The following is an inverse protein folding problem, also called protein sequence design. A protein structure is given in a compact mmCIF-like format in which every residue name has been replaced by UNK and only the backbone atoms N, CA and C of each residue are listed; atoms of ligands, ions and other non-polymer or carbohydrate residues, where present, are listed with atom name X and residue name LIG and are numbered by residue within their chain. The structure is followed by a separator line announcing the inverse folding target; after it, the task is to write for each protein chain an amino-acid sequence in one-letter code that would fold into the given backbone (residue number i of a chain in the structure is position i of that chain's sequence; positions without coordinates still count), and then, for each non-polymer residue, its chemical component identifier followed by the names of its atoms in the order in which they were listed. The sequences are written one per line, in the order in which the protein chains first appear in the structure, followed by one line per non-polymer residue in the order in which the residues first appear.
data_IF_236287763197
#
_entry.id   IF_236287763197
#
_cell.length_a   1.000
_cell.length_b   1.000
_cell.length_c   1.000
_cell.angle_alpha   90.00
_cell.angle_beta   90.00
_cell.angle_gamma   90.00
#
_symmetry.space_group_name_H-M   'P 1'
#
loop_
_entity.id
_entity.type
_entity.pdbx_description
1 polymer ?
#
# COMPACT_ATOMS: atom_id res chain seq x y z
N UNK A 1 22.75 -32.24 2.60
CA UNK A 1 21.89 -31.10 3.18
C UNK A 1 22.96 -30.57 4.87
N UNK A 2 22.76 -29.15 5.15
CA UNK A 2 23.34 -28.98 5.99
C UNK A 2 22.18 -28.62 6.78
N UNK A 3 21.81 -28.73 8.11
CA UNK A 3 21.45 -28.94 9.13
C UNK A 3 20.52 -27.70 9.51
N UNK A 4 19.13 -27.81 9.28
CA UNK A 4 18.46 -26.14 9.29
C UNK A 4 18.81 -25.77 10.71
N UNK A 5 18.84 -24.36 11.09
CA UNK A 5 19.04 -23.61 12.65
C UNK A 5 18.16 -23.86 13.48
N UNK A 6 16.60 -23.83 13.02
CA UNK A 6 15.80 -24.41 14.08
C UNK A 6 15.90 -25.77 14.90
N UNK A 7 16.83 -26.38 14.41
CA UNK A 7 17.17 -27.72 14.70
C UNK A 7 18.64 -27.80 15.34
N UNK A 8 19.16 -26.46 15.65
CA UNK A 8 20.45 -26.36 15.76
C UNK A 8 21.81 -26.06 15.23
N UNK A 9 21.19 -26.37 13.36
CA UNK A 9 22.17 -26.01 12.60
C UNK A 9 22.68 -24.58 12.62
N UNK A 10 23.44 -24.39 11.53
CA UNK A 10 24.21 -22.90 11.36
C UNK A 10 22.86 -21.92 11.03
N UNK A 11 22.70 -20.74 11.22
CA UNK A 11 21.73 -20.06 10.12
C UNK A 11 22.84 -19.62 8.94
N UNK A 12 21.87 -19.60 8.07
CA UNK A 12 22.41 -18.77 6.72
C UNK A 12 22.71 -17.49 7.06
N UNK A 13 21.75 -16.72 7.65
CA UNK A 13 22.20 -14.94 7.82
C UNK A 13 22.03 -14.86 9.66
N UNK A 14 23.13 -14.26 9.70
CA UNK A 14 23.27 -13.53 11.29
C UNK A 14 23.52 -12.28 11.20
N UNK A 15 23.59 -11.48 10.08
CA UNK A 15 23.88 -10.12 9.86
C UNK A 15 22.09 -9.15 9.90
N UNK A 16 21.58 -8.45 10.22
CA UNK A 16 21.09 -7.52 10.05
C UNK A 16 20.67 -6.83 8.27
N UNK A 17 19.29 -6.77 8.04
CA UNK A 17 19.41 -6.13 6.45
C UNK A 17 19.47 -4.92 6.50
N UNK A 18 19.40 -3.92 5.47
CA UNK A 18 19.36 -2.61 5.75
C UNK A 18 18.35 -2.28 6.53
N UNK A 19 18.98 -1.17 7.23
CA UNK A 19 17.98 0.18 8.03
C UNK A 19 17.47 -0.01 7.26
N UNK A 20 15.86 0.62 7.36
CA UNK A 20 14.91 1.34 7.26
C UNK A 20 14.33 1.99 8.27
N UNK A 21 13.67 3.66 8.30
CA UNK A 21 14.11 4.69 7.31
C UNK A 21 15.88 4.42 7.94
N UNK A 22 16.56 5.38 6.42
CA UNK A 22 18.05 5.93 6.70
C UNK A 22 18.21 7.04 6.83
N UNK A 23 18.85 7.51 7.75
CA UNK A 23 19.08 8.66 8.78
C UNK A 23 20.62 9.56 8.07
N UNK A 24 20.20 10.04 6.61
CA UNK A 24 21.49 10.52 5.94
C UNK A 24 21.53 11.68 5.80
N UNK A 25 22.73 12.17 5.37
CA UNK A 25 23.15 13.74 6.03
C UNK A 25 22.38 14.31 5.34
N UNK A 26 22.11 14.57 3.85
CA UNK A 26 21.04 15.45 3.45
C UNK A 26 19.33 15.48 4.48
N UNK A 27 19.00 14.33 4.62
CA UNK A 27 17.84 14.49 5.50
C UNK A 27 17.98 15.50 6.91
N UNK A 28 19.41 15.25 7.34
CA UNK A 28 19.22 16.38 8.45
C UNK A 28 19.38 17.54 8.14
N UNK A 29 20.28 17.67 7.26
CA UNK A 29 20.52 18.74 6.67
C UNK A 29 19.49 19.63 6.36
N UNK A 30 18.44 19.02 5.49
CA UNK A 30 16.86 19.73 4.84
C UNK A 30 16.43 19.82 6.62
N UNK A 31 16.30 19.06 7.48
CA UNK A 31 15.44 19.25 9.00
C UNK A 31 15.89 20.52 9.41
N UNK A 32 17.32 20.74 9.75
CA UNK A 32 17.97 22.04 10.38
C UNK A 32 17.60 23.15 9.39
N UNK A 33 17.70 23.09 8.08
CA UNK A 33 17.54 24.36 7.43
C UNK A 33 16.39 24.54 7.59
N UNK A 34 15.45 23.84 7.68
CA UNK A 34 13.57 24.56 7.72
C UNK A 34 13.95 24.71 8.92
N UNK A 35 14.04 24.11 10.14
CA UNK A 35 13.75 24.69 11.24
C UNK A 35 14.62 26.31 11.46
N UNK A 36 15.85 26.22 11.16
CA UNK A 36 15.93 28.03 11.38
C UNK A 36 16.14 28.80 9.93
N UNK A 37 15.39 28.09 8.84
CA UNK A 37 15.22 29.66 7.82
C UNK A 37 13.85 29.59 7.21
N UNK A 38 12.78 28.94 7.31
CA UNK A 38 11.66 28.78 7.19
C UNK A 38 10.45 28.74 7.90
N UNK A 39 9.02 29.06 7.55
CA UNK A 39 7.92 28.55 8.51
C UNK A 39 7.61 27.54 8.57
N UNK A 40 6.85 27.02 9.91
CA UNK A 40 6.90 25.45 10.20
C UNK A 40 5.87 24.59 10.07
N UNK A 41 4.86 25.52 9.17
CA UNK A 41 3.64 25.04 9.23
C UNK A 41 2.60 25.74 8.00
N UNK A 42 1.78 26.50 8.02
CA UNK A 42 0.77 27.18 6.58
C UNK A 42 1.85 28.19 5.86
N UNK A 43 1.71 28.20 5.21
CA UNK A 43 2.33 29.22 4.03
C UNK A 43 4.15 28.97 4.27
N UNK A 44 4.36 27.92 4.54
CA UNK A 44 5.73 27.49 4.66
C UNK A 44 6.07 27.44 3.24
N UNK A 45 7.29 27.59 2.86
CA UNK A 45 7.73 27.35 1.26
C UNK A 45 8.50 25.96 1.11
N UNK A 46 8.66 25.30 1.80
CA UNK A 46 9.80 23.93 2.12
C UNK A 46 7.85 22.86 1.65
N UNK A 47 6.68 22.88 2.06
CA UNK A 47 5.56 22.41 2.00
C UNK A 47 5.27 22.81 0.69
N UNK A 48 5.28 24.09 0.07
CA UNK A 48 4.95 23.69 -1.35
C UNK A 48 5.99 23.47 -2.29
N UNK A 49 7.40 23.56 -1.81
CA UNK A 49 8.21 22.99 -2.85
C UNK A 49 8.59 21.35 -2.92
N UNK A 50 7.41 21.10 -1.88
CA UNK A 50 7.43 19.50 -1.93
C UNK A 50 6.54 19.23 -2.34
N UNK A 51 5.18 19.48 -2.25
CA UNK A 51 4.20 19.60 -3.53
C UNK A 51 4.37 19.77 -4.73
N UNK A 52 5.13 20.70 -5.19
CA UNK A 52 4.99 21.14 -6.76
C UNK A 52 5.92 19.70 -7.04
N UNK A 53 7.21 19.28 -6.21
CA UNK A 53 8.22 18.15 -6.22
C UNK A 53 7.58 16.82 -6.66
N UNK A 54 6.52 16.71 -5.92
CA UNK A 54 6.16 15.41 -5.73
C UNK A 54 4.91 15.24 -6.84
N UNK A 55 4.36 15.86 -7.22
CA UNK A 55 3.45 16.33 -8.31
C UNK A 55 4.27 16.07 -9.44
N UNK A 56 4.92 16.74 -9.55
CA UNK A 56 6.11 16.55 -10.97
C UNK A 56 6.32 15.02 -11.10
N UNK A 57 6.99 14.14 -9.82
CA UNK A 57 7.43 13.09 -10.06
C UNK A 57 6.43 12.23 -10.12
N UNK A 58 5.47 12.45 -9.97
CA UNK A 58 4.16 11.72 -10.03
C UNK A 58 3.32 12.30 -11.41
N UNK A 59 3.91 12.78 -12.42
CA UNK A 59 3.02 13.24 -14.04
C UNK A 59 1.96 13.89 -13.64
N UNK A 60 1.81 14.63 -12.12
CA UNK A 60 0.53 15.58 -11.91
C UNK A 60 0.64 16.68 -11.60
N UNK A 61 -0.59 17.59 -11.90
CA UNK A 61 -0.70 19.10 -12.42
C UNK A 61 -0.42 19.52 -10.75
N UNK A 62 -1.49 19.16 -9.29
CA UNK A 62 -1.34 19.16 -8.09
C UNK A 62 -1.36 18.08 -7.17
N UNK A 63 -0.79 18.28 -5.94
CA UNK A 63 -0.39 18.07 -5.01
C UNK A 63 -0.74 18.41 -3.71
N UNK A 64 -1.50 17.97 -2.68
CA UNK A 64 -1.72 18.68 -1.10
C UNK A 64 -0.99 17.47 -0.39
N UNK A 65 -0.27 18.26 0.57
CA UNK A 65 0.32 17.44 1.76
C UNK A 65 -0.46 16.89 2.53
N UNK A 66 -0.74 15.78 3.63
CA UNK A 66 -1.74 15.35 4.56
C UNK A 66 -1.02 15.12 5.44
N UNK A 67 -1.56 14.98 6.50
CA UNK A 67 -0.97 14.71 8.16
C UNK A 67 -0.67 12.67 8.08
N UNK A 68 -1.43 11.95 7.60
CA UNK A 68 -1.34 10.94 6.98
C UNK A 68 -1.47 10.21 5.35
N UNK A 69 -1.72 9.22 5.05
CA UNK A 69 -2.31 8.66 3.96
C UNK A 69 -4.04 8.70 4.14
N UNK A 70 -4.05 8.26 5.60
CA UNK A 70 -6.00 7.81 5.85
C UNK A 70 -6.31 9.46 5.81
N UNK A 71 -6.24 10.07 6.31
CA UNK A 71 -6.24 11.06 6.07
C UNK A 71 -6.48 11.42 5.20
N UNK A 72 -5.73 11.34 4.00
CA UNK A 72 -6.04 11.94 2.65
C UNK A 72 -6.81 10.84 1.53
N UNK A 73 -6.90 9.46 2.19
CA UNK A 73 -8.39 8.97 1.82
C UNK A 73 -9.68 9.35 2.14
N UNK A 74 -9.56 9.77 2.95
CA UNK A 74 -11.17 10.61 3.63
C UNK A 74 -11.46 12.14 2.63
N UNK A 75 -10.24 12.61 2.76
CA UNK A 75 -10.19 14.07 1.99
C UNK A 75 -10.88 13.55 0.79
N UNK A 76 -10.13 12.82 -0.01
CA UNK A 76 -9.94 12.34 -1.44
C UNK A 76 -11.50 11.97 -1.77
N UNK A 77 -12.23 11.25 -1.04
CA UNK A 77 -13.50 10.47 -1.17
C UNK A 77 -14.46 11.75 -0.75
N UNK A 78 -14.62 12.80 0.63
CA UNK A 78 -15.23 13.72 0.43
C UNK A 78 -15.65 14.72 -0.68
N UNK A 79 -14.14 15.15 -1.26
CA UNK A 79 -14.22 15.98 -2.54
C UNK A 79 -14.51 15.15 -3.90
N UNK A 80 -14.26 13.91 -4.13
CA UNK A 80 -14.94 13.49 -5.08
C UNK A 80 -16.98 13.39 -4.75
N UNK A 81 -16.92 13.88 -3.95
CA UNK A 81 -19.13 14.24 -3.79
C UNK A 81 -19.36 12.68 -3.15
N UNK A 82 -18.27 12.15 -2.18
CA UNK A 82 -19.01 10.71 -1.03
C UNK A 82 -19.67 11.31 -0.09
N UNK A 83 -21.05 11.23 0.36
CA UNK A 83 -21.74 11.27 1.22
C UNK A 83 -22.66 9.96 2.44
N UNK A 84 -23.10 10.07 3.29
CA UNK A 84 -23.40 9.25 4.00
C UNK A 84 -24.42 8.15 3.16
N UNK A 85 -24.17 7.23 3.75
CA UNK A 85 -24.68 6.14 2.94
C UNK A 85 -24.89 5.98 1.23
N UNK A 86 -23.84 6.33 1.12
CA UNK A 86 -22.99 6.16 -0.39
C UNK A 86 -22.28 4.81 -0.28
N UNK A 87 -21.97 3.94 -1.21
CA UNK A 87 -21.15 3.21 -1.60
C UNK A 87 -19.79 3.22 -2.25
N UNK A 88 -19.08 2.69 -1.45
CA UNK A 88 -17.03 3.08 -2.34
C UNK A 88 -16.55 1.76 -2.62
N UNK A 89 -16.84 1.01 -3.78
CA UNK A 89 -16.00 -0.40 -4.20
C UNK A 89 -14.76 -0.43 -3.44
N UNK A 90 -14.06 -1.49 -2.61
CA UNK A 90 -13.05 -1.44 -1.87
C UNK A 90 -12.52 -2.70 -2.09
N UNK A 91 -11.08 -3.83 -2.51
CA UNK A 91 -10.53 -4.61 -1.98
C UNK A 91 -10.50 -5.24 -0.67
N UNK A 92 -10.65 -6.55 -0.38
CA UNK A 92 -11.15 -6.49 1.19
C UNK A 92 -9.07 -7.50 1.80
N UNK A 93 -8.46 -7.18 0.67
CA UNK A 93 -6.86 -7.29 1.18
C UNK A 93 -5.93 -6.27 0.91
N UNK A 94 -6.14 -5.21 1.93
CA UNK A 94 -5.38 -4.12 2.02
C UNK A 94 -5.40 -3.75 3.50
N UNK A 95 -4.24 -2.82 3.42
CA UNK A 95 -4.27 -2.07 4.62
C UNK A 95 -5.83 -1.78 5.33
N UNK A 96 -6.08 -1.55 6.23
CA UNK A 96 -7.59 -1.10 6.92
C UNK A 96 -7.85 0.10 6.42
N UNK A 97 -6.85 1.16 6.65
CA UNK A 97 -7.33 2.21 6.22
C UNK A 97 -7.91 2.73 5.07
N UNK A 98 -7.75 1.91 3.52
CA UNK A 98 -8.62 1.88 2.48
C UNK A 98 -10.57 1.90 2.97
N UNK A 99 -10.65 1.18 3.92
CA UNK A 99 -12.20 0.58 4.25
C UNK A 99 -12.43 1.72 5.67
N UNK A 100 -11.61 2.15 6.46
CA UNK A 100 -12.19 3.06 7.18
C UNK A 100 -12.17 4.33 6.94
N UNK A 101 -11.61 4.60 6.13
CA UNK A 101 -11.64 6.07 5.34
C UNK A 101 -12.87 6.51 4.44
N UNK A 102 -13.34 4.97 4.29
CA UNK A 102 -14.91 5.28 3.69
C UNK A 102 -15.74 5.16 4.74
N UNK A 103 -16.08 4.49 5.85
CA UNK A 103 -16.84 4.52 7.26
C UNK A 103 -16.50 5.76 7.98
N UNK A 104 -15.36 6.61 7.76
CA UNK A 104 -15.22 8.18 8.37
C UNK A 104 -15.68 9.17 7.71
N UNK A 105 -16.26 8.58 5.97
CA UNK A 105 -17.12 9.39 4.93
C UNK A 105 -18.31 9.15 5.81
N UNK A 106 -18.73 8.38 6.72
CA UNK A 106 -20.26 7.94 6.54
C UNK A 106 -20.80 7.22 5.33
N UNK A 107 -19.76 6.82 4.65
CA UNK A 107 -20.02 5.78 3.45
C UNK A 107 -19.86 4.38 3.80
N UNK A 108 -20.70 3.75 2.58
CA UNK A 108 -20.50 1.77 3.20
C UNK A 108 -19.59 1.11 2.29
N UNK A 109 -18.44 0.64 2.77
CA UNK A 109 -17.34 -0.26 2.13
C UNK A 109 -18.09 -1.39 1.15
N UNK A 110 -17.84 -1.08 0.12
CA UNK A 110 -18.25 -2.46 -0.50
C UNK A 110 -17.51 -3.32 -1.37
N UNK A 111 -17.51 -4.48 -0.52
CA UNK A 111 -16.00 -5.43 -0.65
C UNK A 111 -16.01 -6.20 -2.12
N UNK A 112 -15.09 -6.04 -3.01
CA UNK A 112 -15.23 -6.76 -4.26
C UNK A 112 -14.10 -7.55 -3.91
N UNK A 113 -13.67 -9.26 -4.82
CA UNK A 113 -12.59 -10.17 -4.06
C UNK A 113 -11.11 -9.52 -4.94
N UNK A 114 -10.29 -10.16 -4.89
CA UNK A 114 -9.18 -9.75 -5.66
C UNK A 114 -8.91 -11.16 -6.89
N UNK A 115 -7.83 -10.05 -7.79
CA UNK A 115 -7.43 -11.75 -8.68
C UNK A 115 -6.10 -12.17 -7.89
N UNK A 116 -6.24 -13.40 -8.39
CA UNK A 116 -5.50 -14.37 -7.50
C UNK A 116 -3.86 -14.38 -8.25
N UNK A 117 -3.72 -13.82 -9.20
CA UNK A 117 -2.32 -13.88 -9.85
C UNK A 117 -1.46 -12.49 -9.36
N UNK A 118 -2.51 -11.10 -9.40
CA UNK A 118 -1.99 -9.58 -8.88
C UNK A 118 -1.94 -9.48 -7.69
N UNK A 119 -3.41 -10.00 -6.92
CA UNK A 119 -3.52 -9.61 -5.42
C UNK A 119 -4.40 -7.96 -5.85
N UNK A 120 -4.01 -7.22 -6.67
CA UNK A 120 -4.90 -6.43 -6.75
C UNK A 120 -6.98 -6.69 -6.92
N UNK A 121 -7.74 -5.94 -6.49
CA UNK A 121 -9.01 -5.97 -7.07
C UNK A 121 -9.20 -6.59 -8.24
N UNK A 122 -10.15 -7.55 -8.39
CA UNK A 122 -10.39 -8.03 -9.93
C UNK A 122 -11.73 -6.89 -10.34
N UNK A 123 -11.10 -6.53 -11.10
CA UNK A 123 -12.30 -5.73 -12.40
C UNK A 123 -13.42 -6.61 -12.98
N UNK A 124 -13.31 -7.79 -13.33
CA UNK A 124 -14.14 -8.31 -13.77
C UNK A 124 -15.27 -8.61 -12.62
N UNK A 125 -15.29 -8.21 -11.21
CA UNK A 125 -16.15 -8.53 -10.18
C UNK A 125 -16.63 -7.20 -9.98
N UNK A 126 -15.88 -6.03 -10.39
CA UNK A 126 -16.23 -4.62 -9.75
C UNK A 126 -17.65 -4.42 -10.61
N UNK A 127 -18.18 -4.29 -11.83
CA UNK A 127 -19.45 -4.26 -12.68
C UNK A 127 -20.62 -4.84 -11.26
N UNK A 128 -20.28 -5.93 -11.58
CA UNK A 128 -21.23 -6.86 -10.66
C UNK A 128 -21.69 -6.02 -9.03
N UNK A 129 -20.83 -5.34 -8.33
CA UNK A 129 -21.11 -4.65 -7.12
C UNK A 129 -21.92 -3.44 -7.46
N UNK A 130 -21.71 -2.95 -8.60
CA UNK A 130 -22.10 -1.56 -8.62
C UNK A 130 -23.87 -1.25 -8.55
N UNK A 131 -24.18 -0.59 -7.42
CA UNK A 131 -25.70 0.03 -7.44
C UNK A 131 -25.74 1.42 -7.71
N UNK A 132 -26.69 1.87 -7.34
CA UNK A 132 -27.35 2.87 -7.36
C UNK A 132 -26.61 4.36 -6.95
N UNK A 133 -26.27 3.53 -5.27
CA UNK A 133 -25.53 4.32 -4.52
C UNK A 133 -23.92 4.38 -4.56
N UNK A 134 -23.29 3.47 -5.16
CA UNK A 134 -22.08 3.66 -5.82
C UNK A 134 -21.70 4.80 -6.38
N UNK A 135 -20.65 5.77 -5.45
CA UNK A 135 -20.29 6.87 -5.67
C UNK A 135 -18.33 6.81 -6.35
N UNK A 136 -17.52 6.03 -5.60
CA UNK A 136 -16.79 5.49 -6.09
C UNK A 136 -16.32 4.18 -5.92
N UNK A 137 -15.24 4.16 -7.18
CA UNK A 137 -14.15 3.15 -6.79
C UNK A 137 -12.62 3.33 -6.04
N UNK A 138 -12.61 2.58 -4.93
CA UNK A 138 -10.64 2.84 -4.80
C UNK A 138 -9.94 1.87 -4.65
N UNK A 139 -9.48 1.09 -6.29
CA UNK A 139 -8.49 0.61 -6.29
C UNK A 139 -7.51 0.91 -5.58
N UNK A 140 -6.76 -0.18 -5.03
CA UNK A 140 -5.48 -0.50 -4.21
C UNK A 140 -4.28 -1.09 -4.80
N UNK A 141 -2.99 -0.02 -5.04
CA UNK A 141 -1.99 -0.57 -5.65
C UNK A 141 -1.40 -1.90 -4.92
N UNK A 142 -1.47 -2.73 -4.58
CA UNK A 142 -1.84 -3.66 -3.61
C UNK A 142 0.19 -3.87 -3.10
N UNK A 143 0.98 -3.58 -2.56
CA UNK A 143 2.71 -4.15 -2.39
C UNK A 143 3.35 -3.16 -3.37
N UNK A 144 2.56 -2.01 -4.46
CA UNK A 144 3.36 -1.41 -5.36
C UNK A 144 3.02 -1.60 -6.40
N UNK A 145 2.04 -2.59 -6.61
CA UNK A 145 1.60 -3.32 -8.04
C UNK A 145 0.54 -2.80 -8.35
N UNK A 146 0.41 -2.15 -10.34
CA UNK A 146 -0.65 -1.40 -10.17
C UNK A 146 -1.71 -2.16 -10.48
N UNK A 147 -2.87 -1.67 -9.92
CA UNK A 147 -4.18 -2.23 -10.26
C UNK A 147 -4.75 -2.28 -11.92
N UNK A 148 -5.42 -2.84 -12.22
CA UNK A 148 -5.47 -2.90 -13.68
C UNK A 148 -6.49 -1.37 -14.27
N UNK A 149 -5.88 -0.52 -14.39
CA UNK A 149 -6.36 0.87 -14.54
C UNK A 149 -7.29 0.75 -15.81
N UNK A 150 -6.99 0.15 -16.73
CA UNK A 150 -7.70 -0.01 -18.24
C UNK A 150 -8.94 0.11 -17.73
N UNK A 151 -9.42 -1.20 -17.01
CA UNK A 151 -10.38 -1.51 -17.19
C UNK A 151 -11.39 -0.88 -16.07
N UNK A 152 -10.31 -0.41 -14.82
CA UNK A 152 -11.07 0.42 -13.51
C UNK A 152 -11.39 1.42 -14.16
N UNK A 153 -11.03 2.19 -15.10
CA UNK A 153 -11.25 3.84 -15.74
C UNK A 153 -12.16 3.48 -16.73
N UNK A 154 -12.36 2.32 -17.49
CA UNK A 154 -13.53 1.84 -18.13
C UNK A 154 -15.11 1.93 -17.82
N UNK A 155 -14.51 0.74 -17.06
CA UNK A 155 -15.75 0.90 -15.55
C UNK A 155 -16.37 1.96 -14.77
N UNK A 156 -15.56 2.57 -14.32
CA UNK A 156 -15.81 3.94 -13.97
C UNK A 156 -16.15 5.04 -14.57
N UNK A 157 -16.07 5.29 -15.89
CA UNK A 157 -16.69 5.93 -16.85
C UNK A 157 -18.01 5.46 -17.40
N UNK A 158 -17.81 4.04 -17.49
CA UNK A 158 -19.34 3.80 -18.03
C UNK A 158 -20.61 3.98 -17.10
N UNK A 159 -20.11 3.80 -15.33
CA UNK A 159 -21.30 3.92 -14.68
C UNK A 159 -21.11 5.43 -14.18
N UNK A 160 -20.08 6.48 -14.50
CA UNK A 160 -20.09 7.86 -13.72
C UNK A 160 -20.36 7.26 -12.38
N UNK A 161 -18.94 7.07 -12.27
CA UNK A 161 -18.57 6.36 -10.65
C UNK A 161 -17.05 6.90 -11.07
N UNK A 162 -16.78 8.02 -9.84
CA UNK A 162 -15.20 8.39 -9.48
C UNK A 162 -14.19 7.24 -9.23
N UNK A 163 -13.13 7.55 -9.44
CA UNK A 163 -11.87 6.72 -9.60
C UNK A 163 -10.71 7.16 -8.38
N UNK A 164 -10.75 6.90 -7.13
CA UNK A 164 -9.70 7.66 -6.34
C UNK A 164 -8.58 6.35 -6.20
N UNK A 165 -7.63 6.65 -5.94
CA UNK A 165 -6.34 5.49 -6.53
C UNK A 165 -5.97 5.30 -4.77
N UNK A 166 -5.97 4.50 -4.09
CA UNK A 166 -5.28 4.09 -3.03
C UNK A 166 -3.53 3.44 -3.53
N UNK A 167 -3.05 4.70 -3.79
CA UNK A 167 -1.52 4.60 -3.99
C UNK A 167 -0.43 4.92 -2.32
N UNK A 168 -1.05 4.45 -1.75
CA UNK A 168 -0.36 4.41 -0.12
C UNK A 168 0.96 3.47 -0.55
N UNK A 169 1.12 2.52 -1.15
CA UNK A 169 2.10 1.06 -1.34
C UNK A 169 2.74 1.60 -2.76
N UNK A 170 2.61 2.48 -3.53
CA UNK A 170 2.75 2.74 -4.87
C UNK A 170 3.46 4.20 -5.30
N UNK A 171 4.72 4.43 -4.49
CA UNK A 171 5.45 5.20 -5.01
C UNK A 171 6.54 4.83 -6.17
N UNK A 172 6.06 6.16 -7.04
CA UNK A 172 6.72 5.63 -8.46
C UNK A 172 6.40 4.51 -9.45
N UNK A 173 5.57 3.76 -8.89
CA UNK A 173 4.52 2.52 -9.74
C UNK A 173 3.93 3.11 -11.11
N UNK A 174 4.45 2.70 -12.32
CA UNK A 174 3.80 2.69 -13.27
C UNK A 174 2.73 2.12 -14.37
N UNK A 175 1.80 2.35 -14.69
CA UNK A 175 0.81 2.12 -15.36
C UNK A 175 0.89 2.58 -17.18
N UNK A 176 1.11 1.50 -17.78
CA UNK A 176 1.73 2.29 -19.54
C UNK A 176 2.92 3.73 -19.66
N UNK A 177 3.65 3.22 -18.57
CA UNK A 177 4.92 4.40 -19.03
C UNK A 177 4.10 5.58 -17.90
N UNK A 178 3.27 5.75 -17.05
CA UNK A 178 2.67 6.61 -16.74
C UNK A 178 2.70 6.29 -15.32
N UNK A 179 2.63 7.26 -13.95
CA UNK A 179 2.83 6.80 -12.56
C UNK A 179 1.79 7.39 -12.70
N UNK A 180 1.48 5.87 -11.71
CA UNK A 180 -0.26 5.87 -10.63
C UNK A 180 -0.45 7.38 -9.96
N UNK A 181 -1.54 7.05 -9.36
CA UNK A 181 -1.94 8.46 -8.56
C UNK A 181 -2.63 9.32 -8.84
N UNK A 182 -2.80 9.60 -9.99
CA UNK A 182 -3.57 10.29 -10.91
C UNK A 182 -4.26 10.24 -11.91
N UNK A 183 -4.54 9.03 -12.16
CA UNK A 183 -4.57 8.08 -13.52
C UNK A 183 -6.34 8.41 -13.25
N UNK A 184 -7.01 8.31 -12.09
CA UNK A 184 -8.32 8.45 -11.80
C UNK A 184 -8.51 9.90 -11.77
N UNK A 185 -9.80 10.05 -10.63
CA UNK A 185 -9.76 11.73 -10.79
C UNK A 185 -8.70 12.21 -9.49
N UNK A 186 -7.92 10.96 -8.71
CA UNK A 186 -6.92 11.25 -8.06
C UNK A 186 -6.55 10.01 -7.05
N UNK A 187 -5.48 10.01 -6.52
CA UNK A 187 -4.75 8.91 -6.05
C UNK A 187 -4.07 9.93 -4.24
N UNK A 188 -4.28 8.64 -3.86
CA UNK A 188 -2.99 8.90 -2.18
C UNK A 188 -2.23 8.25 -1.95
N UNK A 189 -1.14 9.02 -1.37
CA UNK A 189 -0.16 8.42 -1.16
C UNK A 189 0.73 8.38 0.75
N UNK A 190 0.66 7.71 1.52
CA UNK A 190 1.54 7.22 3.04
C UNK A 190 2.75 7.66 2.51
N UNK A 191 3.27 7.89 3.94
CA UNK A 191 4.69 8.60 4.21
C UNK A 191 5.36 8.25 5.94
N UNK A 192 4.06 7.01 6.28
CA UNK A 192 4.36 5.99 7.40
C UNK A 192 5.68 5.40 7.34
N UNK A 193 6.02 5.41 8.85
CA UNK A 193 7.55 4.94 8.59
C UNK A 193 8.01 3.73 7.54
N UNK A 194 6.93 2.11 6.93
CA UNK A 194 7.55 1.45 6.83
C UNK A 194 7.21 2.20 5.54
N UNK A 195 6.76 3.08 4.59
CA UNK A 195 6.55 3.16 3.27
C UNK A 195 7.61 3.54 2.31
N UNK A 196 8.25 3.35 1.18
CA UNK A 196 9.14 3.53 0.59
C UNK A 196 9.80 4.81 0.65
N UNK A 197 8.99 6.09 0.79
CA UNK A 197 9.31 7.69 1.15
C UNK A 197 8.94 8.02 2.50
N UNK A 198 9.08 8.12 3.79
CA UNK A 198 8.98 8.20 4.77
C UNK A 198 8.94 9.87 5.51
N UNK A 199 8.50 10.39 6.34
CA UNK A 199 8.33 10.84 7.34
C UNK A 199 8.23 10.65 8.94
N UNK A 200 7.88 9.46 8.50
CA UNK A 200 7.59 8.98 10.39
C UNK A 200 5.61 8.47 9.94
N UNK A 201 5.28 9.91 9.64
CA UNK A 201 4.00 10.24 9.44
C UNK A 201 4.13 10.82 8.28
N UNK A 202 3.23 10.94 7.31
CA UNK A 202 2.23 11.60 6.61
C UNK A 202 1.60 11.34 5.32
N UNK A 203 1.00 11.81 4.40
CA UNK A 203 0.68 11.46 3.08
C UNK A 203 0.57 12.53 2.35
N UNK A 204 -0.18 12.39 1.04
CA UNK A 204 -0.24 13.31 -0.14
C UNK A 204 -1.37 12.84 -0.88
N UNK A 205 -2.20 13.80 -1.44
CA UNK A 205 -3.29 13.61 -2.37
C UNK A 205 -2.60 14.48 -3.66
N UNK A 206 -2.71 13.37 -4.90
CA UNK A 206 -2.61 14.06 -6.37
C UNK A 206 -3.33 13.72 -7.12
N UNK A 207 -3.46 15.19 -8.59
CA UNK A 207 -4.55 15.14 -9.10
C UNK A 207 -4.12 15.82 -10.46
N UNK A 208 -5.32 15.24 -11.32
CA UNK A 208 -4.74 16.57 -12.36
C UNK A 208 -6.27 17.30 -12.71
N UNK A 209 -7.35 17.03 -11.84
CA UNK A 209 -8.66 17.97 -11.94
C UNK A 209 -7.97 18.67 -11.04
N UNK A 210 -8.58 20.11 -11.49
CA UNK A 210 -8.49 21.70 -10.41
C UNK A 210 -9.56 21.37 -9.46
N UNK A 211 -10.74 21.63 -10.04
CA UNK A 211 -12.09 21.28 -8.85
C UNK A 211 -11.67 20.37 -7.67
N UNK A 212 -11.28 19.25 -7.93
CA UNK A 212 -10.80 17.85 -6.78
C UNK A 212 -10.21 18.91 -6.25
N UNK A 213 -9.01 19.22 -6.63
CA UNK A 213 -7.35 19.49 -5.97
C UNK A 213 -8.40 20.88 -5.10
N UNK A 214 -8.45 21.76 -5.22
CA UNK A 214 -9.70 22.48 -4.63
C UNK A 214 -10.40 22.47 -3.38
N UNK A 215 -11.01 21.32 -3.12
CA UNK A 215 -12.29 20.95 -2.78
C UNK A 215 -11.21 19.79 -2.09
N UNK A 216 -10.12 19.12 -2.19
CA UNK A 216 -9.44 18.26 -1.58
C UNK A 216 -8.53 19.84 -0.07
N UNK A 217 -8.00 20.82 -0.65
CA UNK A 217 -7.77 21.68 -0.13
C UNK A 217 -8.25 21.92 0.80
N UNK A 218 -9.72 22.27 0.40
CA UNK A 218 -11.20 22.69 1.58
C UNK A 218 -10.79 22.02 2.82
N UNK A 219 -11.05 20.63 2.46
CA UNK A 219 -11.84 19.73 3.22
C UNK A 219 -10.11 18.97 4.14
N UNK A 220 -8.65 19.18 3.66
CA UNK A 220 -7.96 19.42 4.33
C UNK A 220 -7.17 20.59 5.16
N UNK A 221 -8.00 21.67 5.26
CA UNK A 221 -7.61 22.86 5.86
C UNK A 221 -8.83 23.88 6.76
N UNK A 222 -9.54 23.04 7.05
CA UNK A 222 -10.49 22.89 8.23
C UNK A 222 -11.54 23.50 7.54
N UNK A 223 -12.18 23.73 6.34
CA UNK A 223 -12.77 23.85 5.39
C UNK A 223 -12.61 25.22 4.38
N UNK A 224 -11.49 25.56 4.82
CA UNK A 224 -11.03 27.24 3.95
C UNK A 224 -11.21 26.74 2.78
N UNK A 225 -11.71 27.78 1.96
CA UNK A 225 -11.01 27.91 0.18
C UNK A 225 -9.73 28.81 -0.25
N UNK A 226 -9.29 28.40 -1.63
CA UNK A 226 -8.05 29.19 -1.66
C UNK A 226 -8.14 30.60 -1.42
N UNK A 227 -9.34 30.77 -2.49
CA UNK A 227 -9.82 32.47 -2.68
C UNK A 227 -11.05 32.75 -1.97
N UNK A 228 -11.10 32.24 -0.76
CA UNK A 228 -11.70 33.15 0.41
C UNK A 228 -11.15 33.89 1.21
N UNK A 229 -12.36 34.56 1.90
CA UNK A 229 -11.50 35.49 3.26
C UNK A 229 -11.22 34.41 4.27
N UNK A 230 -9.75 35.09 5.26
CA UNK A 230 -9.31 34.34 5.78
C UNK A 230 -10.18 33.61 6.81
N UNK A 231 -11.19 33.78 7.25
CA UNK A 231 -12.05 33.30 8.48
C UNK A 231 -13.50 32.66 7.59
N UNK A 232 -13.55 32.41 6.08
CA UNK A 232 -14.56 31.40 5.25
C UNK A 232 -14.41 30.02 5.52
N UNK A 233 -15.40 29.60 6.13
CA UNK A 233 -15.04 28.30 6.21
C UNK A 233 -16.64 27.80 5.26
N UNK A 234 -16.79 26.63 4.16
CA UNK A 234 -17.25 26.77 3.60
C UNK A 234 -17.78 24.78 3.57
N UNK A 235 -16.99 24.39 4.05
CA UNK A 235 -16.59 22.98 4.40
C UNK A 235 -16.56 22.53 5.33
N UNK A 236 -17.42 21.46 6.34
CA UNK A 236 -16.96 20.44 7.39
C UNK A 236 -15.32 19.82 7.13
N UNK A 237 -14.51 20.35 7.20
CA UNK A 237 -13.36 19.66 7.13
C UNK A 237 -12.55 19.59 8.21
N UNK A 238 -11.50 19.23 8.61
CA UNK A 238 -10.58 19.04 9.45
C UNK A 238 -8.58 19.63 9.23
N UNK A 239 -8.17 19.61 10.01
CA UNK A 239 -7.09 20.24 10.11
C UNK A 239 -6.45 18.60 9.87
N UNK A 240 -5.70 18.70 8.45
CA UNK A 240 -5.17 17.04 7.76
C UNK A 240 -4.07 17.78 7.74
N UNK A 241 -3.35 18.89 7.49
CA UNK A 241 -2.11 19.35 6.87
C UNK A 241 -0.53 18.89 7.67
N UNK A 242 0.29 18.94 6.65
CA UNK A 242 1.55 18.00 7.04
C UNK A 242 2.58 19.53 7.66
N UNK A 243 3.00 18.95 8.50
CA UNK A 243 4.32 20.14 9.01
C UNK A 243 5.53 19.92 7.94
N UNK A 244 6.09 21.52 7.55
CA UNK A 244 6.91 21.92 7.27
C UNK A 244 8.23 20.75 7.59
N UNK A 245 8.29 20.41 8.60
CA UNK A 245 9.30 19.44 9.20
C UNK A 245 9.66 18.00 8.38
N UNK A 246 8.09 17.57 8.15
CA UNK A 246 8.03 16.41 7.47
C UNK A 246 8.30 16.43 6.27
N UNK A 247 7.58 17.70 5.53
CA UNK A 247 8.07 17.49 4.31
C UNK A 247 9.54 18.10 3.91
N UNK A 248 9.98 18.09 4.50
CA UNK A 248 11.46 18.49 4.35
C UNK A 248 12.35 17.66 4.46
N UNK A 249 11.89 16.43 5.43
CA UNK A 249 12.60 14.59 5.00
C UNK A 249 12.12 14.40 3.96
N UNK A 250 11.24 14.71 2.87
CA UNK A 250 10.59 13.93 2.09
C UNK A 250 11.82 14.62 0.84
N UNK A 251 12.33 15.56 1.01
CA UNK A 251 13.05 16.29 -0.35
C UNK A 251 13.97 15.39 -0.27
N UNK A 252 14.94 15.39 0.36
CA UNK A 252 16.17 13.92 -0.41
C UNK A 252 15.86 12.95 -0.84
N UNK A 253 14.72 12.13 -0.26
CA UNK A 253 13.96 11.04 -0.74
C UNK A 253 13.63 11.42 -2.25
N UNK A 254 12.60 12.29 -2.59
CA UNK A 254 12.02 12.29 -4.10
C UNK A 254 13.47 12.11 -4.70
N UNK A 255 14.63 12.85 -4.48
CA UNK A 255 15.64 13.04 -5.57
C UNK A 255 16.35 11.60 -5.46
N UNK A 256 16.53 10.67 -4.72
CA UNK A 256 16.95 9.52 -4.05
C UNK A 256 15.99 8.36 -5.06
N UNK A 257 14.99 8.76 -5.00
CA UNK A 257 13.84 7.54 -5.07
C UNK A 257 14.14 6.69 -6.40
N UNK A 258 14.19 6.90 -7.36
CA UNK A 258 15.18 6.58 -8.65
C UNK A 258 15.93 5.48 -8.60
N UNK A 259 17.01 6.12 -7.96
CA UNK A 259 17.86 5.21 -7.56
C UNK A 259 17.03 3.39 -6.33
N UNK A 260 16.66 4.21 -5.44
CA UNK A 260 15.85 2.90 -4.75
C UNK A 260 15.26 1.73 -5.28
N UNK A 261 14.38 2.59 -6.60
CA UNK A 261 13.52 1.89 -7.04
C UNK A 261 14.31 0.87 -8.36
N UNK A 262 15.44 1.64 -8.52
CA UNK A 262 16.06 0.50 -9.55
C UNK A 262 16.78 -0.44 -9.09
N UNK A 263 17.05 -0.22 -7.50
CA UNK A 263 18.22 -1.15 -6.81
C UNK A 263 16.89 -2.02 -6.35
N UNK A 264 15.29 -2.00 -6.20
CA UNK A 264 14.33 -2.65 -5.46
C UNK A 264 13.86 -3.75 -7.09
N UNK A 265 14.00 -2.96 -8.50
CA UNK A 265 13.33 -3.64 -8.94
C UNK A 265 14.74 -5.01 -9.43
N UNK A 266 15.87 -4.46 -9.40
CA UNK A 266 17.19 -5.31 -9.80
C UNK A 266 17.12 -6.32 -8.74
N UNK A 267 16.74 -6.50 -7.56
CA UNK A 267 16.91 -7.09 -6.46
C UNK A 267 15.42 -8.40 -6.35
N UNK A 268 14.33 -7.56 -6.84
CA UNK A 268 13.12 -8.24 -7.07
C UNK A 268 13.38 -9.30 -8.28
N UNK A 269 13.77 -8.97 -9.21
CA UNK A 269 13.83 -9.80 -10.18
C UNK A 269 14.94 -10.93 -10.06
N UNK A 270 16.29 -10.51 -9.41
CA UNK A 270 17.05 -11.66 -8.81
C UNK A 270 16.02 -13.04 -7.98
N UNK A 271 15.42 -12.22 -7.23
CA UNK A 271 14.30 -13.17 -6.11
C UNK A 271 13.11 -14.00 -6.84
N UNK A 272 12.59 -13.50 -8.30
CA UNK A 272 11.59 -14.04 -9.24
C UNK A 272 12.49 -15.04 -9.37
N UNK A 273 13.27 -14.91 -10.24
CA UNK A 273 14.30 -15.75 -10.96
C UNK A 273 14.16 -16.81 -9.89
N UNK A 274 14.87 -16.84 -8.82
CA UNK A 274 15.20 -18.33 -8.00
C UNK A 274 13.85 -19.08 -7.51
N UNK A 275 13.28 -18.04 -6.91
CA UNK A 275 12.31 -19.06 -5.75
C UNK A 275 10.81 -19.45 -7.04
N UNK A 276 11.27 -18.72 -8.19
CA UNK A 276 10.14 -19.58 -9.02
C UNK A 276 10.72 -20.96 -9.59
N UNK A 277 11.63 -21.35 -9.57
CA UNK A 277 12.01 -22.38 -9.37
C UNK A 277 11.90 -23.27 -8.30
N UNK A 278 11.36 -23.26 -7.29
CA UNK A 278 10.92 -23.78 -6.20
C UNK A 278 9.56 -24.15 -6.18
N UNK A 279 9.67 -25.74 -6.47
CA UNK A 279 8.00 -26.42 -6.52
C UNK A 279 7.50 -25.79 -5.23
N UNK A 280 6.06 -25.21 -4.95
CA UNK A 280 5.37 -24.95 -4.29
C UNK A 280 5.35 -23.13 -3.49
N UNK A 281 6.50 -22.83 -3.95
CA UNK A 281 6.45 -21.55 -4.32
C UNK A 281 5.95 -20.39 -5.76
N UNK A 282 5.00 -20.00 -5.50
CA UNK A 282 4.09 -19.04 -6.33
C UNK A 282 4.83 -17.47 -6.28
N UNK A 283 5.42 -16.79 -7.37
CA UNK A 283 5.64 -15.49 -7.40
C UNK A 283 4.44 -14.49 -7.88
N UNK A 284 3.92 -13.72 -7.03
CA UNK A 284 2.93 -12.67 -7.41
C UNK A 284 3.24 -12.44 -9.17
N UNK A 285 2.27 -12.07 -9.76
CA UNK A 285 2.37 -11.78 -11.03
C UNK A 285 1.84 -10.38 -11.15
N UNK A 286 1.94 -9.42 -11.98
CA UNK A 286 1.44 -7.95 -12.60
C UNK A 286 0.45 -8.04 -13.56
N UNK A 287 -0.29 -7.37 -13.98
CA UNK A 287 -1.55 -7.19 -15.11
C UNK A 287 -0.07 -6.42 -16.42
N UNK A 288 -0.36 -6.70 -17.85
CA UNK A 288 0.37 -6.04 -18.67
C UNK A 288 0.47 -4.39 -18.94
N UNK A 289 -0.54 -3.71 -18.66
CA UNK A 289 0.30 -2.91 -17.95
C UNK A 289 0.61 -2.00 -17.49
N UNK A 290 1.13 -2.79 -16.32
CA UNK A 290 2.34 -2.70 -14.82
C UNK A 290 3.76 -2.75 -15.55
N UNK A 291 3.88 -1.37 -15.92
CA UNK A 291 5.21 -1.21 -16.46
C UNK A 291 6.57 -1.27 -15.70
N UNK A 292 5.99 -0.69 -14.16
CA UNK A 292 6.67 -0.47 -13.39
C UNK A 292 6.06 -1.13 -12.14
N UNK A 293 6.84 -2.08 -11.19
CA UNK A 293 6.02 -1.67 -9.43
C UNK A 293 6.99 -0.86 -8.68
N UNK A 294 6.40 -0.43 -7.64
CA UNK A 294 6.78 0.39 -6.40
C UNK A 294 8.24 -0.70 -5.32
N UNK A 295 7.59 -1.51 -5.63
CA UNK A 295 8.15 -2.92 -4.79
C UNK A 295 8.11 -2.60 -3.40
N UNK A 296 7.09 -2.20 -2.71
CA UNK A 296 6.68 -2.09 -1.47
C UNK A 296 6.79 -3.59 -0.39
N UNK A 297 6.06 -4.11 -0.65
CA UNK A 297 6.41 -5.28 -0.43
C UNK A 297 6.95 -6.60 -1.27
N UNK A 298 7.43 -7.33 -1.11
CA UNK A 298 7.74 -8.11 -2.22
C UNK A 298 6.83 -9.18 -1.55
N UNK A 299 5.97 -10.09 -2.64
CA UNK A 299 4.93 -11.16 -2.29
C UNK A 299 5.00 -12.26 -3.22
N UNK A 300 5.07 -13.22 -2.21
CA UNK A 300 5.42 -14.92 -3.01
C UNK A 300 3.80 -15.93 -2.46
N UNK A 301 3.66 -16.62 -2.68
CA UNK A 301 2.80 -17.22 -1.66
C UNK A 301 3.42 -19.23 -1.68
N UNK A 302 2.73 -19.67 -0.83
CA UNK A 302 2.91 -20.79 -0.28
C UNK A 302 1.69 -21.99 -0.38
N UNK A 303 2.34 -22.80 -1.24
CA UNK A 303 1.46 -24.14 -1.13
C UNK A 303 1.18 -25.18 -0.45
N UNK A 304 0.83 -25.30 0.66
CA UNK A 304 0.77 -25.81 1.65
C UNK A 304 1.19 -28.03 1.26
N UNK A 305 -0.08 -27.75 -0.11
CA UNK A 305 -0.29 -29.16 -0.60
C UNK A 305 1.03 -29.67 -1.46
N UNK A 306 2.01 -28.89 -1.32
CA UNK A 306 3.34 -29.37 -2.33
C UNK A 306 4.31 -29.44 -1.44
N UNK A 307 4.20 -29.15 0.06
CA UNK A 307 4.97 -29.39 1.11
C UNK A 307 4.29 -29.87 2.24
N UNK A 308 3.82 -31.47 1.69
CA UNK A 308 3.55 -32.59 2.39
C UNK A 308 2.38 -32.16 3.39
N UNK A 309 1.80 -31.27 3.57
CA UNK A 309 0.57 -30.10 4.20
C UNK A 309 0.96 -29.89 5.63
N UNK A 310 2.33 -29.02 5.60
CA UNK A 310 2.86 -28.87 6.28
C UNK A 310 2.28 -26.98 6.20
N UNK A 311 1.91 -26.61 7.26
CA UNK A 311 1.56 -25.33 7.20
C UNK A 311 2.54 -24.27 6.98
N UNK A 312 1.96 -22.93 6.68
CA UNK A 312 2.86 -22.15 6.20
C UNK A 312 4.00 -21.21 7.40
N UNK A 313 2.98 -21.89 8.65
CA UNK A 313 3.64 -21.01 9.77
C UNK A 313 4.42 -21.38 10.21
N UNK A 314 4.96 -22.82 10.17
CA UNK A 314 6.02 -23.40 10.02
C UNK A 314 7.41 -22.96 9.32
N UNK A 315 6.92 -23.11 8.14
CA UNK A 315 7.75 -22.64 7.47
C UNK A 315 8.55 -20.88 7.84
N UNK A 316 7.31 -20.21 8.15
CA UNK A 316 7.98 -18.65 8.67
C UNK A 316 8.56 -18.87 9.61
N UNK A 317 8.62 -19.78 11.30
CA UNK A 317 9.48 -20.56 11.94
C UNK A 317 10.66 -20.83 11.31
N UNK A 318 10.70 -22.09 10.67
CA UNK A 318 11.94 -22.55 9.88
C UNK A 318 12.87 -20.98 9.48
N UNK A 319 12.05 -19.88 8.53
CA UNK A 319 13.13 -19.16 7.92
C UNK A 319 13.30 -18.25 8.65
N UNK A 320 12.30 -17.83 9.96
CA UNK A 320 12.92 -17.07 11.10
C UNK A 320 14.46 -17.21 12.03
N UNK A 321 14.24 -18.59 11.80
CA UNK A 321 15.81 -19.06 12.29
C UNK A 321 17.00 -19.19 11.24
N UNK A 322 16.74 -19.57 10.00
CA UNK A 322 17.76 -19.30 9.09
C UNK A 322 18.15 -17.80 8.97
N UNK A 323 17.50 -16.69 9.60
CA UNK A 323 17.97 -15.29 9.62
C UNK A 323 17.39 -14.40 8.68
N UNK A 324 15.85 -15.11 7.62
CA UNK A 324 15.18 -14.42 7.21
C UNK A 324 13.58 -14.52 7.54
N UNK A 325 13.00 -12.74 8.44
CA UNK A 325 11.84 -12.90 8.08
C UNK A 325 10.68 -12.81 7.33
N UNK A 326 9.85 -13.49 7.45
CA UNK A 326 8.74 -13.45 6.46
C UNK A 326 7.40 -13.09 7.48
N UNK A 327 6.70 -12.71 6.52
CA UNK A 327 5.36 -12.27 7.36
C UNK A 327 3.59 -12.77 6.74
N UNK A 328 2.89 -12.98 7.66
CA UNK A 328 1.82 -13.62 6.73
C UNK A 328 0.88 -12.43 5.97
N UNK A 329 1.21 -11.22 5.77
CA UNK A 329 0.15 -10.16 5.13
C UNK A 329 -1.11 -9.82 5.71
N UNK A 330 -1.79 -9.27 5.23
CA UNK A 330 -3.07 -9.17 5.69
C UNK A 330 -3.91 -9.99 5.88
N UNK A 331 -4.61 -9.61 6.83
CA UNK A 331 -6.24 -10.49 7.33
C UNK A 331 -7.11 -10.11 6.44
N UNK A 332 -8.21 -11.03 5.78
CA UNK A 332 -9.36 -10.37 5.22
C UNK A 332 -9.95 -8.99 5.93
N UNK A 333 -9.92 -7.57 5.85
CA UNK A 333 -10.37 -6.39 6.43
C UNK A 333 -11.82 -6.83 7.15
N UNK A 334 -12.41 -7.09 6.29
CA UNK A 334 -13.94 -6.97 6.68
C UNK A 334 -14.38 -8.22 7.76
N UNK A 335 -13.15 -8.96 8.01
CA UNK A 335 -13.48 -10.36 9.58
C UNK A 335 -12.94 -9.32 10.69
N UNK A 336 -12.26 -7.91 10.27
CA UNK A 336 -12.22 -7.36 11.49
C UNK A 336 -13.09 -6.53 12.36
N UNK A 337 -13.04 -6.25 13.88
CA UNK A 337 -13.67 -5.84 14.75
C UNK A 337 -14.75 -4.62 14.29
N UNK A 338 -14.15 -3.89 13.66
CA UNK A 338 -14.24 -2.95 13.12
C UNK A 338 -15.67 -2.85 12.35
N UNK A 339 -16.28 -3.94 11.88
CA UNK A 339 -17.35 -4.46 10.70
C UNK A 339 -18.34 -5.33 11.34
N UNK A 340 -18.14 -5.51 12.91
CA UNK A 340 -18.80 -5.87 14.42
C UNK A 340 -19.65 -4.68 14.17
N UNK A 341 -20.64 -4.11 13.60
CA UNK A 341 -20.83 -2.53 13.81
C UNK A 341 -22.19 -2.44 14.44
N UNK A 342 -22.20 -1.67 15.40
CA UNK A 342 -23.88 -1.25 15.87
C UNK A 342 -24.42 0.06 15.18
N UNK A 343 -25.39 -0.99 14.45
CA UNK A 343 -26.43 -0.54 14.05
C UNK A 343 -27.01 1.10 14.22
N UNK A 344 -26.84 1.13 15.73
CA UNK A 344 -28.14 2.33 16.15
C UNK A 344 -27.09 3.33 15.93
N UNK A 345 -25.74 2.95 16.18
CA UNK A 345 -24.11 4.27 16.04
C UNK A 345 -24.21 4.89 14.52
N UNK A 346 -24.52 3.57 13.51
CA UNK A 346 -24.18 3.72 12.31
C UNK A 346 -25.53 3.00 11.26
N UNK A 347 -26.43 4.13 11.51
CA UNK A 347 -27.81 3.34 10.67
C UNK A 347 -27.45 2.93 9.57
N UNK A 348 -26.56 4.00 8.47
CA UNK A 348 -26.63 3.38 7.22
C UNK A 348 -25.86 2.23 7.05
N UNK A 349 -25.13 1.07 7.78
CA UNK A 349 -24.66 0.05 8.00
C UNK A 349 -25.56 -1.28 7.98
N UNK A 350 -26.88 -0.96 8.27
CA UNK A 350 -27.92 -1.84 8.69
C UNK A 350 -28.41 -2.68 7.81
N UNK A 351 -28.50 -2.43 6.62
CA UNK A 351 -28.41 -3.44 5.37
C UNK A 351 -27.44 -4.05 4.89
N UNK A 352 -26.01 -3.97 5.64
CA UNK A 352 -24.97 -5.06 5.03
C UNK A 352 -24.30 -5.78 5.85
N UNK A 353 -24.37 -7.06 5.63
CA UNK A 353 -23.34 -8.32 6.28
C UNK A 353 -22.37 -8.08 6.03
N UNK A 354 -20.67 -8.14 6.59
CA UNK A 354 -19.86 -8.01 6.77
C UNK A 354 -19.46 -9.45 7.11
N UNK A 355 -20.05 -10.01 8.46
CA UNK A 355 -19.61 -10.66 9.27
C UNK A 355 -19.95 -12.29 8.45
N UNK A 356 -21.33 -12.15 7.66
CA UNK A 356 -21.03 -13.33 6.54
C UNK A 356 -20.90 -13.65 5.41
N UNK A 357 -20.37 -12.34 5.15
CA UNK A 357 -19.34 -12.22 3.99
C UNK A 357 -17.89 -13.31 3.75
N UNK A 358 -18.18 -13.59 2.45
CA UNK A 358 -17.16 -14.63 2.00
C UNK A 358 -16.39 -13.98 -0.03
N UNK A 359 -14.83 -13.98 0.49
CA UNK A 359 -14.00 -13.92 -0.71
C UNK A 359 -13.61 -14.59 -0.47
N UNK A 360 -13.60 -15.95 -1.37
CA UNK A 360 -12.65 -17.38 -1.55
C UNK A 360 -11.37 -17.08 -1.75
N UNK A 361 -10.64 -15.96 -2.94
CA UNK A 361 -9.30 -15.63 -3.42
C UNK A 361 -8.88 -14.93 -2.36
N UNK A 362 -9.32 -14.17 -1.21
CA UNK A 362 -8.91 -12.77 -0.56
C UNK A 362 -8.87 -13.92 0.69
N UNK A 363 -9.71 -14.68 1.15
CA UNK A 363 -9.51 -15.70 2.43
C UNK A 363 -8.29 -16.83 2.25
N UNK A 364 -8.72 -17.37 1.26
CA UNK A 364 -7.27 -18.51 0.90
C UNK A 364 -6.00 -17.77 1.00
N UNK A 365 -5.66 -16.70 0.13
CA UNK A 365 -4.57 -16.16 0.14
C UNK A 365 -3.74 -15.26 1.76
N UNK A 366 -4.91 -14.46 2.24
CA UNK A 366 -4.21 -14.23 3.50
C UNK A 366 -4.20 -15.17 4.73
N UNK A 367 -5.31 -16.49 4.90
CA UNK A 367 -4.96 -17.38 5.92
C UNK A 367 -3.76 -18.23 5.57
N UNK A 368 -3.44 -19.04 4.19
CA UNK A 368 -3.04 -19.65 3.92
C UNK A 368 -1.54 -19.46 2.64
N UNK A 369 -1.83 -18.73 2.07
CA UNK A 369 -0.37 -18.60 1.45
C UNK A 369 0.03 -17.43 1.11
N UNK A 370 0.13 -16.04 1.39
CA UNK A 370 0.58 -15.16 1.46
C UNK A 370 2.08 -14.96 2.37
N UNK A 371 3.40 -15.07 1.86
CA UNK A 371 4.70 -14.61 2.34
C UNK A 371 4.97 -13.41 1.91
N UNK A 372 5.09 -12.22 2.70
CA UNK A 372 5.92 -11.24 2.41
C UNK A 372 7.49 -10.98 2.83
N UNK A 373 8.14 -10.33 2.06
CA UNK A 373 9.24 -9.69 2.47
C UNK A 373 9.17 -7.77 2.54
N UNK A 374 9.36 -7.45 3.63
CA UNK A 374 9.56 -5.83 3.51
C UNK A 374 10.72 -5.19 2.60
N UNK A 375 9.95 -4.20 2.13
CA UNK A 375 10.83 -3.65 0.69
C UNK A 375 12.48 -2.61 0.97
N UNK A 376 13.04 -2.82 2.53
CA UNK A 376 14.26 -3.29 3.18
C UNK A 376 14.79 -3.87 2.58
N UNK A 377 14.42 -5.12 2.73
CA UNK A 377 15.19 -6.33 2.24
C UNK A 377 15.62 -5.91 0.53
N UNK A 378 14.93 -5.43 -0.26
CA UNK A 378 15.08 -5.57 -1.57
C UNK A 378 15.84 -3.81 -1.88
N UNK A 379 16.34 -3.50 -0.95
CA UNK A 379 17.38 -2.45 -0.84
C UNK A 379 18.59 -2.91 -0.34
N UNK A 380 18.72 -3.82 0.17
CA UNK A 380 20.10 -4.88 -0.08
C UNK A 380 21.30 -4.78 -0.98
N UNK A 381 22.60 -5.25 -0.86
CA UNK A 381 22.99 -5.78 -1.68
C UNK A 381 23.03 -7.36 -2.11
N UNK A 382 23.89 -7.53 -3.35
CA UNK A 382 23.51 -8.94 -3.93
C UNK A 382 23.68 -9.96 -3.24
N UNK A 383 25.07 -9.99 -1.76
CA UNK A 383 24.64 -11.24 -0.87
C UNK A 383 23.82 -10.96 -0.01
N UNK A 384 22.61 -9.67 0.27
CA UNK A 384 21.57 -10.46 0.99
C UNK A 384 20.70 -10.85 0.62
N UNK A 385 20.30 -10.85 -1.05
CA UNK A 385 19.60 -11.87 -1.58
C UNK A 385 19.74 -12.37 -1.71
N UNK A 386 20.98 -12.81 -2.03
CA UNK A 386 21.59 -14.33 -2.22
C UNK A 386 21.50 -15.11 -0.81
N UNK A 387 21.55 -14.77 0.61
CA UNK A 387 21.27 -15.07 2.21
C UNK A 387 19.68 -15.76 1.61
N UNK A 388 18.45 -14.33 1.36
CA UNK A 388 17.42 -14.97 1.07
C UNK A 388 16.99 -16.01 0.04
N UNK A 389 17.33 -16.29 -1.31
CA UNK A 389 17.40 -16.97 -1.96
C UNK A 389 18.18 -18.19 -1.34
N UNK A 390 19.14 -18.60 -0.24
CA UNK A 390 19.48 -19.50 0.16
C UNK A 390 18.72 -19.94 1.29
N UNK A 391 17.95 -19.37 2.01
CA UNK A 391 17.34 -19.52 3.28
C UNK A 391 15.99 -20.27 2.93
N UNK A 392 15.13 -19.26 1.91
CA UNK A 392 13.98 -20.03 0.52
C UNK A 392 14.55 -21.82 0.31
N UNK A 393 15.42 -21.61 0.02
CA UNK A 393 15.85 -23.00 -0.81
C UNK A 393 16.17 -23.96 0.12
N UNK A 394 16.88 -23.57 1.13
CA UNK A 394 17.48 -24.24 2.20
C UNK A 394 16.25 -25.00 3.16
N UNK A 395 15.19 -24.08 3.50
CA UNK A 395 13.89 -24.13 4.21
C UNK A 395 12.81 -25.12 3.73
N UNK A 396 12.53 -24.86 2.19
CA UNK A 396 11.81 -26.01 1.45
C UNK A 396 12.56 -27.35 0.85
N UNK A 397 13.67 -27.20 0.90
CA UNK A 397 13.98 -28.82 0.68
C UNK A 397 14.29 -29.52 1.70
N UNK A 398 14.16 -28.87 2.64
CA UNK A 398 13.76 -29.81 4.38
C UNK A 398 12.59 -29.91 4.12
N UNK A 399 11.39 -29.06 4.04
CA UNK A 399 10.22 -29.42 4.14
C UNK A 399 9.61 -30.76 2.82
N UNK A 400 10.57 -30.40 1.53
CA UNK A 400 10.19 -31.49 0.57
C UNK A 400 10.71 -33.26 1.32
N UNK A 401 12.03 -32.83 1.32
CA UNK A 401 12.83 -34.53 1.27
C UNK A 401 12.76 -34.35 2.89
N UNK A 402 12.59 -34.21 4.12
CA UNK A 402 12.41 -34.70 5.76
C UNK A 402 11.28 -33.87 6.43
N UNK A 403 10.16 -33.86 5.72
CA UNK A 403 8.51 -33.65 6.49
C UNK A 403 8.33 -33.86 8.09
N UNK A 404 9.46 -35.38 8.27
CA UNK A 404 9.42 -35.64 9.52
C UNK A 404 9.59 -34.87 10.55
N UNK A 405 10.63 -34.18 10.43
CA UNK A 405 11.34 -32.51 10.89
C UNK A 405 10.48 -31.77 11.43
N UNK A 406 9.35 -31.99 11.24
CA UNK A 406 8.86 -30.76 11.32
C UNK A 406 7.09 -30.97 11.91
N UNK A 407 7.17 -32.15 11.98
CA UNK A 407 5.84 -32.67 13.14
C UNK A 407 5.54 -32.29 14.15
N UNK A 408 6.55 -32.26 14.96
CA UNK A 408 6.47 -31.87 16.58
C UNK A 408 6.55 -29.96 16.83
N UNK A 409 6.81 -29.65 15.30
CA UNK A 409 6.69 -27.55 15.72
C UNK A 409 5.40 -26.95 15.53
#
# INVERSE_FOLDING_TARGET
MSKLAIHGGNPVRSRSFSVWPRPTSELKDAIISTLENEGWGVGSTAITRFEEKFAEFHDAKYCISTSSGTTGLWVALKAAGVKAGDEVIVPPYTFIATASAVLMANAVPVFVDIDENTLNIDPALIEKAITEKTRAIMPVHISGNPADMDQILAIGSKYGVSIIEDACQAHGAEWNNTKVGALGLGGVFSFQTSKNMTAGEGGAIISNDEEFYETCFSYHNCGRTKSGEFYEHQFLGGNFRLSAMATSMLMPQIESIQDDMDRRDKNRKQLDEALSQIDGITINGAYDGATRQANHIYLARYDESRFNGIPREIFFKAMQAEGVFTYMGYTPIYREKLFVTDTDEYPWLKDYDFVSMKMPVTERIADKESIWLKQNHLLGSAEDIQDIIDAFTKVTQALHKHPELFKDE
#
